data_IF_435583105490
#
_entry.id   IF_435583105490
#
_cell.length_a   1.000
_cell.length_b   1.000
_cell.length_c   1.000
_cell.angle_alpha   90.00
_cell.angle_beta   90.00
_cell.angle_gamma   90.00
#
_symmetry.space_group_name_H-M   'P 1'
#
loop_
_entity.id
_entity.type
_entity.pdbx_description
1 polymer ?
#
# COMPACT_ATOMS: atom_id res chain seq x y z
N UNK A 1 11.84 23.40 24.92
CA UNK A 1 10.87 22.86 26.15
C UNK A 1 9.25 22.84 25.85
N UNK A 2 8.78 23.63 24.77
CA UNK A 2 7.03 23.37 24.41
C UNK A 2 6.98 22.24 23.78
N UNK A 3 7.70 21.76 22.72
CA UNK A 3 7.28 20.20 22.14
C UNK A 3 7.74 19.33 23.33
N UNK A 4 8.41 19.32 23.91
CA UNK A 4 8.43 18.36 24.82
C UNK A 4 7.13 18.26 25.68
N UNK A 5 6.88 19.51 26.26
CA UNK A 5 5.32 19.33 27.48
C UNK A 5 4.15 18.90 26.51
N UNK A 6 4.18 19.41 25.03
CA UNK A 6 2.77 18.63 24.16
C UNK A 6 3.54 17.24 24.15
N UNK A 7 4.27 16.78 24.32
CA UNK A 7 4.67 15.08 23.49
C UNK A 7 4.55 14.37 25.08
N UNK A 8 4.46 15.13 25.69
CA UNK A 8 4.09 14.43 27.22
C UNK A 8 2.80 14.69 27.57
N UNK A 9 1.85 15.42 27.12
CA UNK A 9 0.50 15.41 27.11
C UNK A 9 -0.41 14.44 26.60
N UNK A 10 0.57 13.76 25.13
CA UNK A 10 0.20 13.26 24.10
C UNK A 10 0.12 11.91 24.73
N UNK A 11 0.57 11.07 25.31
CA UNK A 11 1.38 10.08 25.73
C UNK A 11 0.29 9.47 27.12
N UNK A 12 0.54 10.63 27.74
CA UNK A 12 -0.38 10.50 29.01
C UNK A 12 -1.85 10.59 28.80
N UNK A 13 -2.36 10.47 27.46
CA UNK A 13 -3.82 10.12 27.11
C UNK A 13 -3.89 9.03 26.80
N UNK A 14 -3.23 8.58 25.78
CA UNK A 14 -2.85 7.01 25.88
C UNK A 14 -2.77 6.50 27.07
N UNK A 15 -2.21 6.35 28.03
CA UNK A 15 -1.64 5.62 29.21
C UNK A 15 -2.90 5.90 30.30
N UNK A 16 -3.80 6.74 30.25
CA UNK A 16 -5.60 6.70 31.21
C UNK A 16 -6.24 6.00 30.22
N UNK A 17 -5.69 5.76 29.03
CA UNK A 17 -6.75 4.63 28.33
C UNK A 17 -6.67 3.52 28.64
N UNK A 18 -5.51 3.34 28.21
CA UNK A 18 -4.93 1.84 28.67
C UNK A 18 -5.01 1.50 30.23
N UNK A 19 -4.71 2.00 30.73
CA UNK A 19 -4.52 1.75 32.39
C UNK A 19 -5.75 2.28 33.17
N UNK A 20 -6.98 2.32 32.13
CA UNK A 20 -7.92 2.87 32.82
C UNK A 20 -8.59 2.97 34.30
N UNK A 21 -8.54 3.44 35.27
CA UNK A 21 -8.71 3.73 36.76
C UNK A 21 -7.76 3.38 37.60
N UNK A 22 -6.58 3.09 36.71
CA UNK A 22 -5.35 3.31 37.44
C UNK A 22 -4.29 4.60 37.99
N UNK A 23 -3.39 4.72 38.41
CA UNK A 23 -2.43 6.02 38.50
C UNK A 23 -1.48 5.61 37.95
N UNK A 24 -1.42 6.60 36.78
CA UNK A 24 -0.18 6.47 35.82
C UNK A 24 1.02 6.42 35.48
N UNK A 25 1.57 7.25 37.20
CA UNK A 25 2.56 7.69 38.20
C UNK A 25 2.75 6.26 39.06
N UNK A 26 1.96 5.66 39.23
CA UNK A 26 2.42 4.47 40.04
C UNK A 26 3.38 3.17 39.92
N UNK A 27 4.35 3.09 40.81
CA UNK A 27 5.60 2.15 40.90
C UNK A 27 4.82 1.09 40.99
N UNK A 28 3.78 0.26 41.30
CA UNK A 28 2.91 -0.64 41.31
C UNK A 28 1.77 -1.23 40.66
N UNK A 29 1.71 -2.32 40.78
CA UNK A 29 0.50 -2.94 39.72
C UNK A 29 0.28 -4.51 40.09
N UNK A 30 -1.34 -4.51 40.19
CA UNK A 30 -1.21 -6.03 40.28
C UNK A 30 -1.90 -7.21 38.90
N UNK A 31 -1.17 -7.94 39.28
CA UNK A 31 -1.36 -9.00 38.00
C UNK A 31 -2.38 -10.15 38.65
N UNK A 32 -2.19 -11.39 37.55
CA UNK A 32 -2.97 -12.42 38.04
C UNK A 32 -4.17 -12.68 38.67
N UNK A 33 -4.72 -11.67 38.36
CA UNK A 33 -6.57 -11.21 38.19
C UNK A 33 -7.18 -11.32 37.34
N UNK A 34 -6.90 -11.02 35.83
CA UNK A 34 -7.34 -11.10 34.77
C UNK A 34 -7.75 -11.71 33.82
N UNK A 35 -8.02 -13.42 34.70
CA UNK A 35 -8.56 -14.45 33.53
C UNK A 35 -8.09 -14.32 32.37
N UNK A 36 -7.02 -14.25 32.30
CA UNK A 36 -5.87 -14.94 31.65
C UNK A 36 -6.46 -14.03 30.17
N UNK A 37 -6.42 -15.05 29.01
CA UNK A 37 -7.11 -14.63 27.91
C UNK A 37 -8.23 -14.07 27.87
N UNK A 38 -9.20 -14.56 28.80
CA UNK A 38 -10.53 -14.29 28.58
C UNK A 38 -10.84 -12.76 28.92
N UNK A 39 -10.06 -11.70 29.32
CA UNK A 39 -9.93 -10.48 29.06
C UNK A 39 -10.32 -10.47 27.91
N UNK A 40 -10.08 -10.52 26.91
CA UNK A 40 -9.51 -10.00 25.32
C UNK A 40 -10.41 -10.54 24.49
N UNK A 41 -11.57 -9.50 24.34
CA UNK A 41 -12.70 -9.95 23.20
C UNK A 41 -11.82 -10.18 21.99
N UNK A 42 -10.65 -10.11 21.01
CA UNK A 42 -9.72 -10.17 20.27
C UNK A 42 -9.74 -11.93 20.29
N UNK A 43 -9.14 -12.40 21.18
CA UNK A 43 -8.64 -13.69 21.63
C UNK A 43 -9.96 -14.94 22.40
N UNK A 44 -10.74 -13.83 22.45
CA UNK A 44 -12.24 -14.70 22.49
C UNK A 44 -12.90 -15.21 21.15
N UNK A 45 -12.46 -14.18 19.98
CA UNK A 45 -12.92 -14.21 19.10
C UNK A 45 -12.12 -15.92 18.32
N UNK A 46 -10.41 -15.70 18.51
CA UNK A 46 -9.59 -16.82 17.83
C UNK A 46 -10.08 -17.53 17.93
N UNK A 47 -10.43 -17.98 19.59
CA UNK A 47 -10.63 -18.97 20.35
C UNK A 47 -12.10 -20.16 19.58
N UNK A 48 -12.69 -19.18 19.29
CA UNK A 48 -14.02 -19.48 18.50
C UNK A 48 -13.76 -19.88 17.38
N UNK A 49 -12.95 -19.12 16.23
CA UNK A 49 -12.58 -19.51 14.76
C UNK A 49 -11.79 -20.95 14.82
N UNK A 50 -10.75 -20.90 15.51
CA UNK A 50 -10.11 -22.38 15.92
C UNK A 50 -10.86 -22.87 16.17
N UNK A 51 -11.75 -23.44 16.95
CA UNK A 51 -12.67 -24.49 16.95
C UNK A 51 -13.56 -24.71 15.54
N UNK A 52 -14.14 -24.04 15.02
CA UNK A 52 -14.36 -24.04 13.45
C UNK A 52 -13.56 -24.76 12.80
N UNK A 53 -12.62 -24.43 12.79
CA UNK A 53 -11.33 -24.59 11.63
C UNK A 53 -10.90 -25.89 12.18
N UNK A 54 -10.90 -26.26 13.43
CA UNK A 54 -10.37 -27.92 14.04
C UNK A 54 -10.95 -28.41 13.51
N UNK A 55 -12.90 -28.86 13.25
CA UNK A 55 -13.58 -29.15 13.22
C UNK A 55 -13.75 -29.45 11.86
N UNK A 56 -13.64 -28.37 10.97
CA UNK A 56 -13.64 -28.61 9.72
C UNK A 56 -12.22 -29.72 8.94
N UNK A 57 -10.92 -28.79 9.43
CA UNK A 57 -10.11 -29.50 8.78
C UNK A 57 -9.93 -31.05 9.75
N UNK A 58 -10.27 -31.54 10.72
CA UNK A 58 -9.86 -32.43 11.55
C UNK A 58 -8.91 -32.24 11.88
N UNK A 59 -7.71 -31.13 12.88
CA UNK A 59 -6.19 -31.00 13.13
C UNK A 59 -6.91 -29.79 13.86
N UNK A 60 -6.09 -30.68 15.18
CA UNK A 60 -5.72 -29.26 16.31
C UNK A 60 -4.97 -28.05 15.64
N UNK A 61 -5.89 -26.94 16.50
CA UNK A 61 -5.02 -25.39 16.32
C UNK A 61 -4.58 -24.42 17.14
N UNK A 62 -5.16 -23.41 16.80
CA UNK A 62 -4.71 -22.42 18.23
C UNK A 62 -5.51 -22.80 19.69
N UNK A 63 -4.30 -23.10 20.10
CA UNK A 63 -4.99 -23.04 21.38
C UNK A 63 -4.00 -22.46 23.03
N UNK A 64 -4.31 -21.44 23.09
CA UNK A 64 -3.31 -20.57 24.15
C UNK A 64 -3.45 -21.35 25.26
N UNK A 65 -4.78 -21.68 26.19
CA UNK A 65 -5.10 -22.01 27.19
C UNK A 65 -3.81 -23.52 27.47
N UNK A 66 -3.58 -24.61 26.32
CA UNK A 66 -3.24 -25.59 26.82
C UNK A 66 -2.11 -25.36 26.35
N UNK A 67 -1.23 -24.71 25.30
CA UNK A 67 -0.06 -24.61 24.55
C UNK A 67 1.12 -23.80 25.04
N UNK A 68 0.81 -22.55 25.40
CA UNK A 68 1.25 -21.61 25.90
C UNK A 68 1.91 -22.46 27.13
N UNK A 69 3.46 -21.71 27.24
CA UNK A 69 4.44 -21.84 28.32
C UNK A 69 3.76 -23.35 28.92
N UNK A 70 3.49 -24.48 28.22
CA UNK A 70 3.02 -25.43 29.08
C UNK A 70 2.03 -25.40 29.77
N UNK A 71 0.96 -24.55 29.13
CA UNK A 71 -0.51 -24.62 30.39
C UNK A 71 -0.23 -23.24 31.12
N UNK A 72 0.40 -22.20 31.19
CA UNK A 72 -0.14 -21.14 31.30
C UNK A 72 -0.63 -20.10 30.64
N UNK A 73 -1.91 -19.53 30.58
CA UNK A 73 -2.33 -18.70 29.20
C UNK A 73 -1.75 -17.29 29.51
N UNK A 74 -1.57 -16.59 28.53
CA UNK A 74 -1.41 -15.32 28.33
C UNK A 74 -2.53 -14.49 29.06
N UNK A 75 -2.23 -13.32 30.00
CA UNK A 75 -3.07 -12.32 29.96
C UNK A 75 -3.08 -12.42 31.43
N UNK A 76 -1.92 -13.13 32.00
CA UNK A 76 -1.45 -12.82 33.55
C UNK A 76 -1.65 -11.40 33.73
N UNK A 77 -0.79 -10.76 33.16
CA UNK A 77 -1.15 -8.67 33.21
C UNK A 77 -2.19 -8.75 32.24
N UNK A 78 -2.67 -7.20 32.40
CA UNK A 78 -3.19 -6.37 31.35
C UNK A 78 -2.72 -6.69 30.32
N UNK A 79 -3.99 -7.32 29.17
CA UNK A 79 -4.06 -6.90 27.45
C UNK A 79 -4.18 -5.77 27.46
N UNK A 80 -3.23 -4.72 26.62
CA UNK A 80 -3.19 -3.59 26.46
C UNK A 80 -4.33 -3.24 25.16
N UNK A 81 -4.29 -2.06 25.19
CA UNK A 81 -5.01 -1.34 23.77
C UNK A 81 -3.59 -0.58 23.63
N UNK A 82 -3.65 -0.07 21.85
CA UNK A 82 -2.98 0.61 21.91
C UNK A 82 -3.51 1.61 21.12
N UNK A 83 -3.13 3.16 21.48
CA UNK A 83 -3.54 4.14 20.26
C UNK A 83 -2.66 3.62 19.12
N UNK A 84 -3.09 4.05 18.13
CA UNK A 84 -2.80 4.38 16.52
C UNK A 84 -2.19 6.30 16.62
N UNK A 85 -1.16 5.99 16.82
CA UNK A 85 -0.41 7.78 17.49
C UNK A 85 -1.70 8.35 16.77
N UNK A 86 -1.88 9.91 17.46
CA UNK A 86 -2.49 10.65 16.81
C UNK A 86 -3.71 10.85 16.26
N UNK A 87 -4.21 9.62 16.56
CA UNK A 87 -5.76 9.29 16.31
C UNK A 87 -6.96 8.91 16.91
N UNK A 88 -6.25 8.80 18.07
CA UNK A 88 -7.52 8.68 19.35
C UNK A 88 -8.12 7.24 18.77
N UNK A 89 -7.53 6.28 18.16
CA UNK A 89 -8.10 5.28 17.87
C UNK A 89 -7.60 4.27 18.76
N UNK A 90 -8.34 3.42 19.90
CA UNK A 90 -7.57 2.05 20.26
C UNK A 90 -7.92 0.89 19.66
N UNK A 91 -6.57 0.16 19.51
CA UNK A 91 -7.33 -0.91 18.93
C UNK A 91 -6.59 -2.36 19.71
N UNK A 92 -6.73 -3.93 19.83
CA UNK A 92 -5.51 -4.48 20.73
C UNK A 92 -4.29 -4.42 19.51
N UNK A 93 -3.59 -5.37 20.15
CA UNK A 93 -2.23 -5.46 19.75
C UNK A 93 -2.23 -6.26 18.35
N UNK A 94 -3.23 -7.42 18.21
CA UNK A 94 -3.61 -8.36 17.60
C UNK A 94 -4.01 -7.64 16.11
N UNK A 95 -4.67 -6.95 16.39
CA UNK A 95 -5.38 -6.00 15.25
C UNK A 95 -4.24 -5.29 14.19
N UNK A 96 -2.97 -4.66 15.27
CA UNK A 96 -1.82 -4.46 14.30
C UNK A 96 -1.07 -5.03 14.05
N UNK A 97 -0.89 -6.64 14.02
CA UNK A 97 -0.22 -7.86 13.32
C UNK A 97 -0.58 -7.84 11.84
N UNK A 98 0.59 -7.57 11.18
CA UNK A 98 0.29 -7.08 9.41
C UNK A 98 -0.68 -8.19 8.91
N UNK A 99 -0.84 -9.30 9.61
CA UNK A 99 -1.61 -11.35 8.66
C UNK A 99 -2.95 -10.19 9.09
N UNK A 100 -3.25 -9.65 10.30
CA UNK A 100 -5.23 -9.05 10.42
C UNK A 100 -5.30 -7.73 9.87
N UNK A 101 -3.96 -7.02 9.57
CA UNK A 101 -4.47 -5.96 8.94
C UNK A 101 -4.33 -5.94 7.36
N UNK A 102 -5.46 -5.50 6.59
CA UNK A 102 -5.35 -5.37 5.52
C UNK A 102 -4.96 -4.12 5.13
N UNK A 103 -4.82 -2.83 5.29
CA UNK A 103 -4.12 -1.70 5.09
C UNK A 103 -2.41 -1.64 5.47
N UNK A 104 -2.42 -3.03 6.18
CA UNK A 104 -0.59 -3.01 6.17
C UNK A 104 -0.12 -4.00 5.14
N UNK A 105 -0.95 -5.10 4.95
CA UNK A 105 -0.59 -5.76 3.25
C UNK A 105 -0.54 -5.04 2.24
N UNK A 106 -2.04 -3.84 1.79
CA UNK A 106 -1.86 -3.43 1.16
C UNK A 106 -1.01 -2.52 0.93
N UNK A 107 -0.33 -1.39 1.85
CA UNK A 107 1.02 -0.48 1.68
C UNK A 107 1.99 -1.31 1.14
N UNK A 108 2.04 -2.53 1.87
CA UNK A 108 3.47 -3.09 1.37
C UNK A 108 3.42 -3.50 -0.39
N UNK A 109 2.10 -3.72 -0.46
CA UNK A 109 1.66 -4.42 -1.76
C UNK A 109 1.64 -2.91 -3.06
N UNK A 110 0.97 -2.00 -2.65
CA UNK A 110 1.18 -0.59 -3.21
C UNK A 110 2.47 -0.33 -4.02
N UNK A 111 3.64 -0.66 -2.67
CA UNK A 111 4.96 -0.03 -2.66
C UNK A 111 5.31 -1.24 -3.83
N UNK A 112 5.06 -2.42 -3.72
CA UNK A 112 5.67 -3.81 -4.27
C UNK A 112 5.32 -3.67 -5.96
N UNK A 113 4.31 -3.37 -6.35
CA UNK A 113 3.40 -3.16 -7.29
C UNK A 113 3.69 -2.07 -8.24
N UNK A 114 4.55 -1.21 -7.84
CA UNK A 114 5.04 0.47 -8.18
C UNK A 114 6.33 0.42 -8.63
N UNK A 115 6.42 0.46 -9.79
CA UNK A 115 7.90 1.52 -10.77
C UNK A 115 8.18 2.54 -11.47
N UNK A 116 9.02 3.31 -11.61
CA UNK A 116 9.14 4.52 -12.67
C UNK A 116 9.64 4.37 -13.37
N UNK A 117 9.60 4.65 -14.82
CA UNK A 117 10.06 4.53 -15.93
C UNK A 117 9.90 5.34 -16.77
N UNK A 118 11.06 5.90 -17.09
CA UNK A 118 11.69 7.39 -17.69
C UNK A 118 11.56 7.38 -19.26
N UNK A 119 10.39 7.95 -19.83
CA UNK A 119 10.33 7.88 -21.57
C UNK A 119 11.45 8.88 -22.45
N UNK A 120 12.52 9.16 -21.93
CA UNK A 120 13.02 10.40 -22.76
C UNK A 120 13.78 9.29 -24.25
N UNK A 121 14.46 8.48 -23.63
CA UNK A 121 14.80 7.58 -24.22
C UNK A 121 13.97 6.46 -25.45
N UNK A 122 12.82 6.29 -24.54
CA UNK A 122 11.65 5.65 -25.79
C UNK A 122 11.50 6.83 -27.01
N UNK A 123 11.16 7.77 -26.53
CA UNK A 123 10.93 8.86 -27.26
C UNK A 123 11.97 9.34 -28.33
N UNK A 124 13.54 9.89 -27.99
CA UNK A 124 14.48 9.63 -28.37
C UNK A 124 14.83 8.39 -30.01
N UNK A 125 14.51 7.21 -29.12
CA UNK A 125 14.38 6.25 -29.99
C UNK A 125 13.39 6.20 -30.81
N UNK A 126 11.81 6.37 -31.18
CA UNK A 126 10.96 6.88 -31.96
C UNK A 126 11.61 8.02 -33.33
N UNK A 127 11.73 9.29 -32.22
CA UNK A 127 12.57 9.99 -33.09
C UNK A 127 14.38 9.99 -34.05
N UNK A 128 14.69 9.16 -33.55
CA UNK A 128 16.18 9.01 -34.04
C UNK A 128 16.13 7.70 -34.88
N UNK A 129 15.46 6.92 -34.60
CA UNK A 129 15.44 5.24 -35.67
C UNK A 129 14.76 5.43 -36.39
N UNK A 130 12.66 6.07 -36.07
CA UNK A 130 11.50 5.79 -36.70
C UNK A 130 11.60 6.52 -37.57
N UNK A 131 11.80 7.93 -37.12
CA UNK A 131 11.87 9.51 -37.56
C UNK A 131 10.39 9.95 -37.57
N UNK A 132 10.03 9.12 -36.37
CA UNK A 132 8.42 9.73 -35.88
C UNK A 132 8.66 10.76 -34.78
N UNK A 133 7.43 11.47 -35.06
CA UNK A 133 7.49 12.78 -34.38
C UNK A 133 6.63 12.00 -32.77
N UNK A 134 7.27 13.04 -31.65
CA UNK A 134 6.74 12.95 -30.45
C UNK A 134 6.35 13.72 -29.94
N UNK A 135 4.54 14.61 -30.08
CA UNK A 135 3.58 15.54 -29.76
C UNK A 135 3.02 15.34 -27.99
N UNK A 136 2.48 16.19 -27.68
CA UNK A 136 1.21 15.60 -26.37
C UNK A 136 0.22 14.98 -27.03
N UNK A 137 0.05 15.25 -28.11
CA UNK A 137 -1.34 14.31 -29.12
C UNK A 137 -0.87 13.31 -28.80
N UNK A 138 0.25 12.34 -29.41
CA UNK A 138 0.51 11.15 -29.09
C UNK A 138 1.09 10.64 -27.86
N UNK A 139 1.55 11.08 -27.05
CA UNK A 139 1.45 10.77 -25.55
C UNK A 139 0.42 10.49 -24.90
N UNK A 140 -0.89 11.11 -25.43
CA UNK A 140 -2.08 11.09 -24.71
C UNK A 140 -2.85 9.82 -25.30
N UNK A 141 -2.55 10.04 -26.76
CA UNK A 141 -2.83 8.22 -27.43
C UNK A 141 -1.94 7.27 -26.99
N UNK A 142 -0.87 7.02 -26.48
CA UNK A 142 -0.04 6.05 -26.06
C UNK A 142 -0.82 5.37 -24.87
N UNK A 143 -0.40 7.00 -23.92
CA UNK A 143 -1.34 6.67 -22.46
C UNK A 143 -2.70 6.06 -22.39
N UNK A 144 -3.30 6.53 -23.28
CA UNK A 144 -4.86 5.56 -23.22
C UNK A 144 -4.92 4.48 -23.67
N UNK A 145 -4.01 4.03 -24.47
CA UNK A 145 -3.08 2.45 -24.91
C UNK A 145 -2.56 1.46 -24.20
N UNK A 146 -1.73 2.38 -22.78
CA UNK A 146 -1.26 1.59 -22.33
C UNK A 146 -1.98 1.21 -20.84
N UNK A 147 -2.51 2.30 -20.55
CA UNK A 147 -4.28 1.99 -19.52
C UNK A 147 -4.81 1.09 -20.18
N UNK A 148 -5.02 0.49 -21.12
CA UNK A 148 -5.68 -0.61 -21.35
C UNK A 148 -4.76 -2.11 -21.22
N UNK A 149 -3.68 -2.00 -21.70
CA UNK A 149 -2.89 -3.27 -22.09
C UNK A 149 -2.32 -3.35 -20.65
N UNK A 150 -1.99 -2.43 -20.24
CA UNK A 150 -0.82 -2.56 -18.50
C UNK A 150 -1.95 -3.64 -17.32
N UNK A 151 -2.89 -3.60 -17.54
CA UNK A 151 -3.69 -4.51 -16.59
C UNK A 151 -4.27 -6.07 -17.16
N UNK A 152 -3.91 -5.84 -18.58
CA UNK A 152 -3.09 -7.43 -19.76
C UNK A 152 -4.37 -7.67 -20.54
N UNK A 153 -4.77 -6.69 -21.32
CA UNK A 153 -5.45 -6.61 -22.39
C UNK A 153 -4.14 -6.52 -23.60
N UNK A 154 -5.25 -6.74 -24.83
CA UNK A 154 -4.75 -7.33 -25.89
C UNK A 154 -4.69 -5.62 -26.76
N UNK A 155 -3.83 -5.67 -27.77
CA UNK A 155 -3.28 -4.44 -28.38
C UNK A 155 -3.09 -4.64 -29.91
N UNK A 156 -2.84 -5.76 -30.17
CA UNK A 156 -2.37 -6.37 -31.47
C UNK A 156 -2.48 -7.40 -31.90
N UNK A 157 -2.63 -8.81 -31.33
CA UNK A 157 -3.31 -10.05 -32.05
C UNK A 157 -4.51 -10.56 -31.64
N UNK A 158 -5.01 -10.71 -32.61
CA UNK A 158 -6.09 -11.60 -33.12
C UNK A 158 -5.84 -12.84 -31.45
N UNK A 159 -7.30 -13.05 -31.16
CA UNK A 159 -7.87 -14.37 -30.16
C UNK A 159 -6.77 -14.32 -29.00
N UNK A 160 -6.99 -12.89 -28.53
CA UNK A 160 -6.19 -13.16 -26.94
C UNK A 160 -7.00 -13.45 -26.05
N UNK A 161 -6.55 -14.18 -24.89
CA UNK A 161 -7.45 -14.56 -23.82
C UNK A 161 -6.62 -12.78 -22.87
N UNK A 162 -7.57 -12.56 -21.76
CA UNK A 162 -7.29 -11.00 -21.21
C UNK A 162 -7.79 -10.87 -19.78
N UNK A 163 -7.39 -10.32 -19.07
CA UNK A 163 -7.59 -10.68 -17.11
C UNK A 163 -8.88 -9.91 -17.11
N UNK A 164 -9.92 -10.09 -16.49
CA UNK A 164 -11.01 -9.80 -16.08
C UNK A 164 -10.78 -8.63 -15.17
N UNK A 165 -11.35 -7.18 -16.04
CA UNK A 165 -11.38 -5.66 -15.23
C UNK A 165 -10.91 -5.87 -13.83
N UNK A 166 -12.69 -6.35 -12.98
CA UNK A 166 -13.04 -6.37 -12.24
C UNK A 166 -11.99 -7.30 -10.94
N UNK A 167 -10.78 -7.37 -11.43
CA UNK A 167 -9.52 -8.40 -10.75
C UNK A 167 -8.57 -7.29 -10.67
N UNK A 168 -8.79 -6.25 -11.43
CA UNK A 168 -7.13 -5.20 -11.92
C UNK A 168 -7.78 -4.11 -12.13
N UNK A 169 -8.32 -3.71 -11.84
CA UNK A 169 -8.68 -2.50 -11.13
C UNK A 169 -8.25 -1.26 -10.14
N UNK A 170 -6.89 -1.74 -9.73
CA UNK A 170 -6.27 -1.44 -9.78
C UNK A 170 -5.16 -1.20 -10.17
N UNK A 171 -4.80 -1.45 -10.84
CA UNK A 171 -3.82 -1.32 -12.14
C UNK A 171 -3.79 0.18 -13.25
N UNK A 172 -3.25 0.82 -13.08
CA UNK A 172 -2.76 1.97 -13.96
C UNK A 172 -1.62 2.55 -13.94
N UNK A 173 -1.51 3.31 -15.24
CA UNK A 173 -0.40 4.17 -15.45
C UNK A 173 -0.52 5.96 -15.34
N UNK A 174 0.30 6.52 -14.64
CA UNK A 174 0.52 7.86 -14.97
C UNK A 174 1.59 8.69 -15.11
N UNK A 175 1.56 9.83 -15.56
CA UNK A 175 3.14 10.43 -15.69
C UNK A 175 3.03 11.51 -15.20
N UNK A 176 4.44 12.23 -14.89
CA UNK A 176 4.50 13.66 -14.39
C UNK A 176 5.99 13.93 -15.03
N UNK A 177 5.81 15.34 -15.05
CA UNK A 177 7.33 15.74 -15.94
C UNK A 177 7.22 17.55 -15.11
N UNK A 178 8.76 17.50 -15.28
CA UNK A 178 8.75 19.18 -14.68
C UNK A 178 8.48 20.06 -15.97
N UNK A 179 8.19 19.81 -16.89
CA UNK A 179 7.93 20.73 -18.17
C UNK A 179 6.23 21.09 -17.87
N UNK A 180 6.19 22.46 -17.53
CA UNK A 180 4.83 22.77 -17.69
C UNK A 180 3.92 23.15 -18.97
N UNK A 181 4.73 23.31 -19.91
CA UNK A 181 4.33 23.31 -21.43
C UNK A 181 3.55 21.94 -21.66
N UNK A 182 4.91 20.82 -21.57
CA UNK A 182 4.19 19.73 -21.71
C UNK A 182 2.98 18.81 -20.34
N UNK A 183 3.06 19.32 -19.44
CA UNK A 183 2.01 18.95 -18.59
C UNK A 183 0.49 19.14 -18.64
N UNK A 184 0.72 20.81 -19.38
CA UNK A 184 -0.26 21.37 -19.74
C UNK A 184 -1.44 20.82 -20.71
N UNK A 185 -0.55 20.14 -21.64
CA UNK A 185 -0.81 19.45 -22.79
C UNK A 185 -1.36 18.03 -22.35
N UNK A 186 -1.17 17.33 -21.33
CA UNK A 186 -1.42 15.89 -21.26
C UNK A 186 -2.83 15.83 -20.60
N UNK A 187 -3.75 15.06 -20.85
CA UNK A 187 -4.98 14.32 -20.44
C UNK A 187 -4.81 14.21 -18.96
N UNK A 188 -6.20 15.27 -17.99
CA UNK A 188 -5.86 15.19 -16.45
C UNK A 188 -5.79 13.89 -15.94
N UNK A 189 -6.69 12.98 -16.75
CA UNK A 189 -6.40 11.06 -16.45
C UNK A 189 -5.28 10.66 -15.99
N UNK A 190 -4.42 11.15 -16.80
CA UNK A 190 -2.93 10.44 -16.95
C UNK A 190 -2.15 11.26 -16.27
N UNK A 191 -2.09 12.72 -15.69
CA UNK A 191 -0.87 13.39 -15.54
C UNK A 191 -1.01 13.29 -13.36
N UNK A 192 0.04 13.02 -13.35
CA UNK A 192 0.40 13.42 -11.95
C UNK A 192 0.45 14.72 -11.46
N UNK A 193 -0.30 15.67 -11.68
CA UNK A 193 0.13 17.68 -11.72
C UNK A 193 0.87 17.81 -10.31
N UNK A 194 2.43 17.91 -10.58
CA UNK A 194 3.07 18.41 -9.42
C UNK A 194 2.25 19.94 -8.23
N UNK A 195 2.35 20.67 -9.31
CA UNK A 195 1.81 21.36 -8.54
C UNK A 195 0.27 21.69 -8.05
N UNK A 196 -0.41 20.78 -8.27
CA UNK A 196 -1.79 20.54 -7.43
C UNK A 196 -1.11 19.54 -6.34
N UNK A 197 -0.27 18.71 -6.32
CA UNK A 197 -0.68 17.64 -5.58
C UNK A 197 0.99 18.41 -4.09
N UNK A 198 1.31 19.03 -4.59
CA UNK A 198 2.80 19.96 -3.37
C UNK A 198 2.41 21.24 -3.44
N UNK A 199 2.64 21.26 -2.10
CA UNK A 199 2.68 23.12 -1.70
C UNK A 199 3.69 23.92 -2.67
N UNK A 200 3.57 24.74 -2.77
CA UNK A 200 4.16 25.90 -4.30
C UNK A 200 5.69 25.62 -4.02
N UNK A 201 6.50 25.69 -2.78
CA UNK A 201 7.96 25.92 -2.81
C UNK A 201 8.32 24.17 -2.86
N UNK A 202 7.67 23.32 -2.74
CA UNK A 202 7.97 21.56 -2.61
C UNK A 202 7.89 21.27 -4.56
N UNK A 203 6.53 22.00 -4.92
CA UNK A 203 6.56 21.76 -6.14
C UNK A 203 7.62 22.71 -7.30
N UNK A 204 8.21 23.40 -6.56
CA UNK A 204 9.61 24.06 -7.52
C UNK A 204 11.02 23.25 -7.57
N UNK A 205 10.80 22.87 -6.05
CA UNK A 205 12.23 21.58 -6.12
C UNK A 205 12.04 20.86 -6.76
N UNK A 206 10.55 20.18 -6.70
CA UNK A 206 10.11 18.62 -7.55
C UNK A 206 10.43 19.22 -9.03
N UNK A 207 9.82 20.19 -9.99
CA UNK A 207 10.16 20.44 -11.06
C UNK A 207 11.63 20.44 -11.23
N UNK A 208 11.96 21.11 -10.70
CA UNK A 208 13.79 21.54 -10.87
C UNK A 208 14.55 20.03 -10.95
N UNK A 209 14.47 19.20 -10.03
CA UNK A 209 14.66 17.91 -10.00
C UNK A 209 14.44 17.21 -10.86
N UNK A 210 13.29 17.21 -11.87
CA UNK A 210 12.79 15.64 -12.94
C UNK A 210 13.25 16.66 -14.26
N UNK A 211 13.19 17.91 -13.90
CA UNK A 211 13.71 18.81 -14.96
C UNK A 211 12.81 18.69 -16.74
N UNK A 212 13.18 18.87 -17.52
CA UNK A 212 12.55 18.11 -18.84
C UNK A 212 12.01 17.35 -19.12
N UNK A 213 12.49 16.21 -18.46
CA UNK A 213 11.95 14.53 -18.45
C UNK A 213 10.48 14.16 -18.16
N UNK A 214 10.21 12.88 -18.63
CA UNK A 214 9.00 12.15 -18.36
C UNK A 214 8.96 10.88 -18.05
N UNK A 215 8.22 10.83 -16.76
CA UNK A 215 8.37 9.76 -16.32
C UNK A 215 6.98 8.38 -15.92
N UNK A 216 6.84 8.04 -16.01
CA UNK A 216 5.47 6.52 -16.22
C UNK A 216 5.72 6.50 -14.32
N UNK A 217 4.50 6.85 -13.75
CA UNK A 217 4.36 6.17 -12.69
C UNK A 217 3.57 4.82 -13.04
N UNK A 218 3.78 3.53 -12.21
CA UNK A 218 3.23 2.38 -13.14
C UNK A 218 3.00 1.53 -12.07
N UNK A 219 1.49 1.00 -11.65
CA UNK A 219 1.30 0.21 -10.69
C UNK A 219 0.47 -0.96 -11.69
N UNK A 220 0.98 -2.11 -11.42
CA UNK A 220 0.32 -3.27 -11.95
C UNK A 220 -0.17 -4.43 -11.02
N UNK A 221 -1.02 -4.82 -11.32
CA UNK A 221 -2.27 -5.59 -10.39
C UNK A 221 -1.43 -5.94 -8.98
N UNK A 222 -2.38 -5.74 -8.00
CA UNK A 222 -2.36 -6.27 -6.47
C UNK A 222 -2.45 -7.66 -6.52
N UNK A 223 -3.34 -8.54 -7.43
CA UNK A 223 -3.47 -9.90 -7.64
C UNK A 223 -2.13 -10.54 -8.25
N UNK A 224 -1.59 -9.39 -9.59
CA UNK A 224 -0.28 -9.76 -9.73
C UNK A 224 1.04 -10.27 -9.15
N UNK A 225 0.94 -9.29 -8.11
CA UNK A 225 2.29 -8.81 -7.20
C UNK A 225 2.11 -9.82 -5.58
N UNK A 226 0.80 -10.10 -5.36
CA UNK A 226 0.30 -11.39 -4.44
C UNK A 226 0.67 -12.80 -4.79
N UNK A 227 0.35 -12.85 -6.28
CA UNK A 227 0.59 -14.24 -6.44
C UNK A 227 2.32 -14.47 -7.21
N UNK A 228 2.40 -13.66 -7.89
CA UNK A 228 4.46 -13.48 -7.80
C UNK A 228 5.22 -12.89 -7.24
N UNK A 229 6.05 -12.15 -7.33
CA UNK A 229 7.06 -11.35 -6.28
C UNK A 229 7.16 -9.68 -6.71
N UNK A 230 7.96 -9.00 -6.20
CA UNK A 230 8.55 -7.67 -7.03
C UNK A 230 9.68 -7.33 -7.97
N UNK A 231 10.01 -8.76 -7.77
CA UNK A 231 10.87 -9.19 -9.55
C UNK A 231 9.71 -8.70 -10.74
N UNK A 232 8.67 -9.29 -10.41
CA UNK A 232 7.60 -8.92 -11.82
C UNK A 232 7.14 -8.18 -12.09
N UNK A 233 7.52 -6.81 -11.20
CA UNK A 233 6.76 -5.51 -11.54
C UNK A 233 7.50 -4.56 -12.31
N UNK A 234 8.71 -5.12 -12.46
CA UNK A 234 9.81 -4.01 -13.86
C UNK A 234 9.24 -5.08 -15.18
N UNK A 235 9.41 -6.22 -15.37
CA UNK A 235 8.69 -7.06 -16.28
C UNK A 235 7.83 -6.89 -16.74
N UNK A 236 6.75 -7.04 -15.96
CA UNK A 236 5.06 -6.46 -16.25
C UNK A 236 4.98 -5.52 -16.95
N UNK A 237 5.82 -4.64 -15.98
CA UNK A 237 5.92 -2.66 -17.12
C UNK A 237 6.09 -2.92 -18.40
N UNK A 238 7.64 -3.20 -18.76
CA UNK A 238 7.88 -3.11 -19.76
C UNK A 238 7.23 -4.21 -21.07
N UNK A 239 6.53 -5.17 -20.79
CA UNK A 239 5.84 -5.90 -21.67
C UNK A 239 4.98 -5.00 -22.03
N UNK A 240 4.31 -3.88 -21.25
CA UNK A 240 2.39 -4.00 -21.67
C UNK A 240 3.51 -2.17 -22.15
N UNK A 241 4.43 -1.39 -22.04
CA UNK A 241 5.08 -0.62 -22.14
C UNK A 241 5.38 -0.80 -23.92
N UNK A 242 6.46 -1.87 -23.90
CA UNK A 242 6.81 -2.49 -25.45
C UNK A 242 5.36 -2.73 -26.51
N UNK A 243 4.47 -3.39 -25.86
CA UNK A 243 2.95 -3.66 -26.42
C UNK A 243 2.46 -2.03 -27.11
N UNK A 244 2.22 -1.07 -26.55
CA UNK A 244 1.78 0.27 -26.32
C UNK A 244 2.57 1.01 -27.35
N UNK A 245 3.68 0.77 -27.39
CA UNK A 245 4.70 1.32 -28.29
C UNK A 245 4.62 0.66 -29.63
N UNK A 246 4.39 -0.44 -29.74
CA UNK A 246 4.07 -0.88 -31.18
C UNK A 246 2.79 -0.32 -31.71
N UNK A 247 1.99 -0.42 -30.83
CA UNK A 247 0.17 0.26 -31.23
C UNK A 247 0.19 1.38 -31.50
N UNK A 248 0.56 2.39 -31.06
CA UNK A 248 0.83 3.88 -31.32
C UNK A 248 1.84 4.35 -31.98
#
# INVERSE_FOLDING_TARGET
MAKIERTQKLFLKSLKEKFRGQDVESETAEFYKFGGVRQSPRKMEFMKASRAIEMDRGLAMYDPERCHLGGIPMGQRQLMTYEVSGTGVFVEGDDLHFVNNSAMQQFWDDIRRTVIVGMDLAHQTLQKRLGKEVTPETINEYLHILNHAMPGAAVVQEHMVETHPGLVDDCYVKVFTGDDDVADDIEPQFLLDIEKLFPAKQAEELKAEVGKGMYQAIHIPTAVSRTCDGGTTSRWSAMQIGMSFIAA
#
